data_IF_055837842143
#
_entry.id   IF_055837842143
#
_cell.length_a   1.000
_cell.length_b   1.000
_cell.length_c   1.000
_cell.angle_alpha   90.00
_cell.angle_beta   90.00
_cell.angle_gamma   90.00
#
_symmetry.space_group_name_H-M   'P 1'
#
loop_
_entity.id
_entity.type
_entity.pdbx_description
1 polymer ?
#
# COMPACT_ATOMS: atom_id res chain seq x y z
N UNK A 1 4.25 22.84 25.22
CA UNK A 1 4.44 22.62 24.04
C UNK A 1 4.91 21.94 23.40
N UNK A 2 3.56 21.30 22.81
CA UNK A 2 4.35 20.35 21.41
C UNK A 2 4.91 20.92 20.32
N UNK A 3 6.01 20.27 19.61
CA UNK A 3 6.07 20.89 18.62
C UNK A 3 5.07 20.41 17.31
N UNK A 4 4.45 21.24 16.08
CA UNK A 4 4.00 20.45 14.86
C UNK A 4 4.36 19.20 14.63
N UNK A 5 2.60 18.45 14.47
CA UNK A 5 3.20 17.31 14.23
C UNK A 5 2.89 16.79 12.86
N UNK A 6 4.25 16.59 12.72
CA UNK A 6 4.20 16.67 10.51
C UNK A 6 4.64 15.07 10.30
N UNK A 7 3.78 15.24 9.19
CA UNK A 7 4.19 13.77 8.70
C UNK A 7 5.33 13.77 7.33
N UNK A 8 6.53 13.21 7.79
CA UNK A 8 7.47 13.14 6.66
C UNK A 8 7.41 12.12 6.05
N UNK A 9 7.16 10.48 5.78
CA UNK A 9 6.58 9.76 5.01
C UNK A 9 5.84 8.87 5.54
N UNK A 10 5.40 7.56 4.67
CA UNK A 10 4.74 6.47 4.84
C UNK A 10 5.69 5.59 5.07
N UNK A 11 5.30 4.79 6.21
CA UNK A 11 5.68 3.27 6.22
C UNK A 11 4.95 2.69 5.50
N UNK A 12 5.06 2.10 4.82
CA UNK A 12 4.09 0.98 3.82
C UNK A 12 4.81 -0.48 3.40
N UNK A 13 3.50 -1.29 4.35
CA UNK A 13 3.88 -2.72 4.46
C UNK A 13 2.88 -3.21 3.72
N UNK A 14 3.28 -3.93 2.44
CA UNK A 14 2.28 -5.35 1.69
C UNK A 14 2.84 -6.86 2.29
N UNK A 15 1.39 -7.01 2.86
CA UNK A 15 1.36 -8.48 3.09
C UNK A 15 0.60 -9.60 1.93
N UNK A 16 1.35 -10.18 0.75
CA UNK A 16 0.84 -10.60 -0.04
C UNK A 16 0.35 -12.28 0.25
N UNK A 17 -0.93 -12.44 0.12
CA UNK A 17 -1.32 -14.07 -0.14
C UNK A 17 -0.47 -15.09 -0.21
N UNK A 18 -1.27 -15.73 0.53
CA UNK A 18 -0.33 -17.34 0.20
C UNK A 18 -0.40 -18.02 -1.83
N UNK A 19 -1.18 -17.52 -2.48
CA UNK A 19 -1.32 -17.90 -3.93
C UNK A 19 -0.02 -16.74 -4.64
N UNK A 20 -0.28 -15.61 -4.57
CA UNK A 20 0.77 -14.74 -4.85
C UNK A 20 1.90 -14.85 -3.98
N UNK A 21 2.36 -14.86 -3.09
CA UNK A 21 3.54 -15.71 -2.63
C UNK A 21 3.64 -16.29 -3.12
N UNK A 22 3.24 -17.96 -3.50
CA UNK A 22 3.84 -19.19 -4.22
C UNK A 22 4.34 -18.57 -5.42
N UNK A 23 3.43 -17.85 -6.09
CA UNK A 23 3.47 -17.32 -7.50
C UNK A 23 4.73 -16.82 -7.70
N UNK A 24 4.87 -15.73 -6.90
CA UNK A 24 6.13 -15.01 -6.68
C UNK A 24 7.37 -15.98 -6.80
N UNK A 25 7.19 -16.38 -5.56
CA UNK A 25 8.61 -16.92 -5.44
C UNK A 25 9.01 -18.24 -6.14
N UNK A 26 7.94 -19.13 -6.97
CA UNK A 26 8.25 -20.17 -7.83
C UNK A 26 8.57 -19.07 -9.12
N UNK A 27 8.00 -18.50 -9.36
CA UNK A 27 8.41 -17.80 -10.88
C UNK A 27 9.57 -17.51 -11.03
N UNK A 28 10.39 -17.16 -9.72
CA UNK A 28 11.68 -16.68 -9.44
C UNK A 28 12.92 -17.91 -9.15
N UNK A 29 12.17 -18.96 -8.86
CA UNK A 29 13.04 -20.55 -8.25
C UNK A 29 13.97 -20.42 -6.99
N UNK A 30 12.94 -19.52 -6.42
CA UNK A 30 13.02 -19.71 -4.67
C UNK A 30 12.45 -20.31 -4.10
N UNK A 31 13.00 -21.25 -3.28
CA UNK A 31 12.27 -22.02 -2.00
C UNK A 31 13.23 -21.28 -0.75
N UNK A 32 11.83 -21.37 0.23
CA UNK A 32 11.95 -21.12 1.48
C UNK A 32 13.10 -22.01 2.48
N UNK A 33 14.02 -21.60 3.21
CA UNK A 33 14.97 -22.32 3.98
C UNK A 33 13.74 -23.21 5.13
N UNK A 34 14.52 -24.40 5.45
CA UNK A 34 13.93 -25.41 6.09
C UNK A 34 13.04 -24.53 7.62
N UNK A 35 13.55 -23.56 7.74
CA UNK A 35 12.92 -22.68 9.05
C UNK A 35 11.87 -22.05 8.31
N UNK A 36 11.65 -21.69 7.69
CA UNK A 36 10.74 -20.72 6.65
C UNK A 36 11.11 -19.50 6.50
N UNK A 37 12.62 -19.18 6.76
CA UNK A 37 12.75 -17.94 5.95
C UNK A 37 13.63 -17.97 4.49
N UNK A 38 13.82 -16.40 4.20
CA UNK A 38 14.38 -16.24 2.87
C UNK A 38 16.03 -16.00 3.10
N UNK A 39 16.63 -16.48 2.36
CA UNK A 39 18.57 -16.30 2.56
C UNK A 39 18.46 -15.39 2.01
N UNK A 40 19.55 -14.36 2.15
CA UNK A 40 19.97 -13.18 2.00
C UNK A 40 19.78 -12.96 0.32
N UNK A 41 20.36 -14.38 -0.48
CA UNK A 41 20.62 -13.97 -2.09
C UNK A 41 19.08 -13.51 -2.28
N UNK A 42 18.18 -14.80 -1.72
CA UNK A 42 16.70 -14.78 -2.62
C UNK A 42 15.64 -13.13 -1.78
N UNK A 43 16.68 -12.67 -0.76
CA UNK A 43 16.14 -11.38 -0.36
C UNK A 43 16.46 -10.45 -1.35
N UNK A 44 17.65 -10.46 -1.92
CA UNK A 44 18.41 -9.86 -2.41
C UNK A 44 18.13 -9.55 -3.89
N UNK A 45 17.04 -11.12 -4.89
CA UNK A 45 17.12 -10.89 -5.94
C UNK A 45 15.48 -10.10 -6.01
N UNK A 46 14.80 -10.80 -4.49
CA UNK A 46 13.37 -10.06 -4.75
C UNK A 46 13.37 -8.40 -4.85
N UNK A 47 14.29 -8.31 -4.11
CA UNK A 47 14.34 -7.04 -3.87
C UNK A 47 14.68 -5.81 -4.98
N UNK A 48 15.54 -6.73 -5.96
CA UNK A 48 16.11 -6.00 -7.15
C UNK A 48 15.04 -6.11 -8.14
N UNK A 49 14.55 -6.90 -8.26
CA UNK A 49 12.69 -7.04 -9.07
C UNK A 49 11.59 -6.20 -8.52
N UNK A 50 11.77 -6.02 -7.24
CA UNK A 50 10.78 -4.81 -6.71
C UNK A 50 11.25 -3.71 -6.40
N UNK A 51 12.49 -3.27 -7.28
CA UNK A 51 13.04 -1.89 -7.27
C UNK A 51 13.18 -1.26 -8.43
N UNK A 52 12.86 -2.56 -9.38
CA UNK A 52 12.53 -1.82 -10.89
C UNK A 52 10.93 -1.16 -11.12
N UNK A 53 10.61 -0.39 -10.60
CA UNK A 53 9.18 0.11 -10.94
C UNK A 53 8.73 0.78 -11.98
N UNK A 54 8.03 0.72 -13.18
CA UNK A 54 7.12 1.06 -13.94
C UNK A 54 7.09 3.01 -13.53
N UNK A 55 7.72 3.83 -14.98
CA UNK A 55 7.75 5.09 -14.67
C UNK A 55 6.30 5.61 -13.89
N UNK A 56 5.34 4.72 -14.09
CA UNK A 56 3.90 5.63 -13.65
C UNK A 56 2.94 5.11 -12.37
N UNK A 57 4.15 3.89 -11.79
CA UNK A 57 3.47 3.29 -10.71
C UNK A 57 3.91 4.55 -9.09
N UNK A 58 2.82 4.28 -8.55
CA UNK A 58 2.23 5.54 -7.47
C UNK A 58 2.72 4.53 -6.76
N UNK A 59 3.11 3.67 -6.14
CA UNK A 59 2.90 2.46 -5.31
C UNK A 59 1.93 1.97 -4.33
N UNK A 60 0.81 2.19 -5.27
CA UNK A 60 -0.80 2.05 -4.45
C UNK A 60 -1.04 2.96 -3.47
N UNK A 61 -0.42 3.77 -2.59
CA UNK A 61 -0.74 4.68 -1.56
C UNK A 61 -1.15 5.88 -2.16
N UNK A 62 -1.98 6.52 -1.49
CA UNK A 62 -2.14 7.67 -1.99
C UNK A 62 -2.64 8.55 -0.35
N UNK A 63 -2.14 9.85 -0.33
CA UNK A 63 -2.10 10.58 0.94
C UNK A 63 -2.68 11.75 0.12
N UNK A 64 -3.91 12.20 0.85
CA UNK A 64 -4.44 14.01 0.67
C UNK A 64 -4.67 14.27 1.94
N UNK A 65 -4.53 15.26 2.14
CA UNK A 65 -4.68 17.01 3.16
C UNK A 65 -5.44 17.41 2.62
N UNK A 66 -6.59 18.05 3.51
CA UNK A 66 -7.45 19.06 3.37
C UNK A 66 -8.39 18.70 1.86
N UNK A 67 -7.86 17.39 1.10
CA UNK A 67 -8.80 17.04 0.10
C UNK A 67 -7.70 17.13 -1.02
N UNK A 68 -7.04 17.34 -0.85
CA UNK A 68 -5.90 18.11 -1.95
C UNK A 68 -4.74 16.72 -1.84
N UNK A 69 -4.55 15.94 -3.41
CA UNK A 69 -3.26 14.83 -3.21
C UNK A 69 -2.15 15.35 -3.43
N UNK A 70 -1.68 14.76 -2.18
CA UNK A 70 -0.03 15.05 -2.03
C UNK A 70 0.55 13.85 -2.51
N UNK A 71 1.95 14.58 -3.35
CA UNK A 71 2.69 13.54 -4.26
C UNK A 71 3.72 13.30 -3.04
N UNK A 72 3.99 11.95 -3.20
CA UNK A 72 4.64 10.89 -2.51
C UNK A 72 6.12 10.24 -3.47
N UNK A 73 7.24 10.29 -3.17
CA UNK A 73 8.65 10.16 -3.64
C UNK A 73 8.62 8.63 -4.12
N UNK A 74 9.43 8.15 -4.55
CA UNK A 74 9.17 6.53 -4.80
C UNK A 74 9.37 5.70 -4.06
N UNK A 75 9.18 4.81 -3.59
CA UNK A 75 9.71 3.49 -3.23
C UNK A 75 10.87 3.63 -3.00
N UNK A 76 11.61 3.60 -1.36
CA UNK A 76 12.59 3.33 -0.52
C UNK A 76 12.69 2.50 0.28
N UNK A 77 14.01 2.29 0.38
CA UNK A 77 14.57 1.32 1.67
C UNK A 77 13.31 0.17 1.88
N UNK A 78 13.66 -0.66 0.19
CA UNK A 78 13.11 -1.78 0.38
C UNK A 78 13.44 -3.04 1.18
N UNK A 79 12.55 -3.47 2.28
CA UNK A 79 12.91 -4.62 2.96
C UNK A 79 11.77 -5.74 2.32
N UNK A 80 12.33 -7.03 2.41
CA UNK A 80 11.89 -8.22 2.13
C UNK A 80 12.17 -9.39 3.21
N UNK A 81 10.83 -10.05 3.50
CA UNK A 81 10.85 -11.13 3.88
C UNK A 81 9.95 -12.16 4.09
N UNK A 82 9.49 -13.19 4.99
CA UNK A 82 8.28 -13.94 4.94
C UNK A 82 7.86 -14.13 6.52
N UNK A 83 6.77 -13.85 6.72
CA UNK A 83 5.93 -13.71 7.89
C UNK A 83 4.70 -15.12 7.68
N UNK A 84 4.93 -15.72 8.22
CA UNK A 84 4.35 -17.14 8.56
C UNK A 84 4.10 -17.62 6.94
N UNK A 85 4.71 -17.61 6.05
CA UNK A 85 4.68 -18.60 4.67
C UNK A 85 4.53 -17.62 3.91
N UNK A 86 3.93 -15.93 4.00
CA UNK A 86 3.06 -14.95 3.30
C UNK A 86 4.89 -13.99 2.85
N UNK A 87 4.89 -13.53 2.44
CA UNK A 87 6.00 -12.83 1.23
C UNK A 87 5.44 -11.11 1.64
N UNK A 88 6.43 -10.67 2.53
CA UNK A 88 6.09 -9.45 2.76
C UNK A 88 7.07 -8.11 2.41
N UNK A 89 6.68 -7.11 1.97
CA UNK A 89 7.59 -6.32 1.09
C UNK A 89 7.21 -4.88 2.34
N UNK A 90 8.67 -4.04 2.96
CA UNK A 90 8.41 -2.86 3.70
C UNK A 90 8.98 -1.98 2.88
N UNK A 91 8.54 -1.03 2.71
CA UNK A 91 9.16 0.34 1.73
C UNK A 91 8.57 1.70 2.58
N UNK A 92 9.28 2.85 2.13
CA UNK A 92 9.01 3.81 2.75
C UNK A 92 8.46 4.76 1.32
N UNK A 93 7.41 5.61 1.46
CA UNK A 93 6.87 6.35 0.65
C UNK A 93 7.21 8.00 1.72
N UNK A 94 8.02 8.87 0.93
CA UNK A 94 7.90 10.14 1.28
C UNK A 94 8.07 11.13 1.06
N UNK A 95 7.49 12.63 1.55
CA UNK A 95 6.71 13.41 1.30
C UNK A 95 8.03 14.14 0.75
N UNK A 96 7.90 15.17 -0.32
CA UNK A 96 9.00 16.27 -0.71
C UNK A 96 9.62 17.00 0.34
N UNK A 97 8.37 17.52 1.35
CA UNK A 97 8.48 18.20 2.12
C UNK A 97 7.44 17.73 3.40
N UNK A 98 7.70 18.03 4.56
CA UNK A 98 7.25 17.76 5.89
C UNK A 98 5.90 17.83 5.86
N UNK A 99 4.58 17.38 6.09
CA UNK A 99 3.23 18.11 5.98
C UNK A 99 2.95 18.58 7.40
N UNK A 100 2.46 19.28 7.65
CA UNK A 100 1.45 19.90 9.15
C UNK A 100 0.36 19.23 9.42
N UNK A 101 0.08 18.25 10.05
CA UNK A 101 -1.21 17.40 10.32
C UNK A 101 -1.70 18.12 11.16
N UNK A 102 -2.10 18.87 12.35
CA UNK A 102 -2.78 19.53 13.53
C UNK A 102 -3.70 20.39 13.06
N UNK A 103 -5.20 19.88 12.80
CA UNK A 103 -6.32 20.05 12.39
C UNK A 103 -6.37 20.05 11.04
N UNK A 104 -6.16 19.37 10.55
CA UNK A 104 -5.96 19.18 9.15
C UNK A 104 -6.82 17.84 9.06
N UNK A 105 -7.72 17.57 7.79
CA UNK A 105 -8.28 16.33 6.96
C UNK A 105 -7.26 15.00 6.58
N UNK A 106 -6.60 14.59 6.99
CA UNK A 106 -5.96 13.72 6.41
C UNK A 106 -6.50 12.03 6.57
N UNK A 107 -5.87 11.51 5.08
CA UNK A 107 -6.71 10.75 4.20
C UNK A 107 -5.25 9.74 3.63
N UNK A 108 -5.16 8.56 4.06
CA UNK A 108 -4.28 7.80 3.34
C UNK A 108 -5.30 6.29 2.71
N UNK A 109 -5.30 6.61 1.28
CA UNK A 109 -6.23 5.18 0.54
C UNK A 109 -5.67 4.41 0.04
N UNK A 110 -5.62 3.26 -0.19
CA UNK A 110 -4.76 1.93 -0.62
C UNK A 110 -5.39 1.40 -1.92
N UNK A 111 -4.83 2.02 -3.04
CA UNK A 111 -5.54 1.44 -4.16
C UNK A 111 -4.61 0.84 -5.74
N UNK A 112 -4.80 0.21 -5.94
CA UNK A 112 -4.48 0.47 -7.71
C UNK A 112 -5.82 0.45 -8.65
N UNK A 113 -4.69 1.88 -9.68
CA UNK A 113 -5.66 2.57 -10.19
C UNK A 113 -6.69 1.98 -11.11
N UNK A 114 -5.80 0.51 -11.75
CA UNK A 114 -7.11 -0.10 -12.51
C UNK A 114 -7.38 -1.36 -11.81
N UNK A 115 -7.68 -1.17 -10.72
CA UNK A 115 -8.16 -2.10 -9.91
C UNK A 115 -7.30 -4.33 -10.01
N UNK A 116 -6.55 -4.20 -10.83
CA UNK A 116 -6.18 -5.41 -10.83
C UNK A 116 -5.52 -5.54 -9.58
N UNK A 117 -5.15 -5.54 -8.40
CA UNK A 117 -4.78 -5.38 -7.36
C UNK A 117 -5.93 -5.11 -6.36
N UNK A 118 -6.68 -5.81 -5.36
CA UNK A 118 -7.50 -5.46 -4.21
C UNK A 118 -6.41 -5.37 -3.02
N UNK A 119 -6.42 -4.37 -2.09
CA UNK A 119 -5.82 -4.05 -1.38
C UNK A 119 -6.80 -4.05 -0.19
N UNK A 120 -6.32 -4.39 1.29
CA UNK A 120 -6.84 -4.48 2.68
C UNK A 120 -6.04 -3.84 3.38
N UNK A 121 -6.86 -3.26 4.43
CA UNK A 121 -5.74 -2.92 5.39
C UNK A 121 -6.44 -3.72 6.48
N UNK A 122 -5.21 -4.68 6.92
CA UNK A 122 -5.54 -5.71 7.99
C UNK A 122 -5.12 -5.12 9.66
N UNK A 123 -4.17 -4.05 9.23
CA UNK A 123 -3.31 -3.87 10.95
C UNK A 123 -3.97 -2.22 10.74
N UNK A 124 -4.03 -1.94 12.21
CA UNK A 124 -4.55 -0.63 12.40
C UNK A 124 -2.35 0.38 12.65
N UNK A 125 -2.54 1.62 11.92
CA UNK A 125 -1.63 2.22 11.80
C UNK A 125 -1.06 2.42 12.75
N UNK A 126 0.45 2.89 13.29
CA UNK A 126 1.33 3.36 14.21
C UNK A 126 1.74 4.36 13.49
N UNK A 127 2.14 5.75 14.95
CA UNK A 127 2.88 6.62 14.91
C UNK A 127 4.32 6.41 14.92
N UNK A 128 5.61 6.63 14.35
CA UNK A 128 6.50 7.00 14.95
C UNK A 128 6.85 8.35 15.18
N UNK A 129 7.25 8.45 16.58
CA UNK A 129 7.53 10.36 17.05
C UNK A 129 6.01 10.70 17.66
N UNK A 130 5.02 10.45 17.09
CA UNK A 130 3.81 11.72 17.11
C UNK A 130 2.73 10.55 18.93
N UNK A 131 2.16 11.57 19.94
CA UNK A 131 1.56 10.62 20.96
C UNK A 131 0.59 11.53 20.52
N UNK A 132 -0.21 12.41 19.77
CA UNK A 132 -1.42 12.88 19.63
C UNK A 132 -2.01 12.95 18.68
N UNK A 133 -1.18 11.87 17.64
CA UNK A 133 -1.94 11.51 16.22
C UNK A 133 -2.85 10.32 16.68
N UNK A 134 -4.01 10.07 15.96
CA UNK A 134 -5.00 9.16 15.86
C UNK A 134 -5.41 8.80 14.86
N UNK A 135 -5.32 7.67 14.27
CA UNK A 135 -5.71 7.31 13.20
C UNK A 135 -6.66 5.79 13.47
N UNK A 136 -7.92 6.05 12.42
CA UNK A 136 -8.81 5.15 12.05
C UNK A 136 -8.83 4.41 10.78
N UNK A 137 -9.17 2.81 10.37
CA UNK A 137 -9.31 2.14 9.66
C UNK A 137 -10.59 2.43 9.25
N UNK A 138 -10.88 3.36 7.89
CA UNK A 138 -12.49 2.85 6.98
C UNK A 138 -12.10 1.91 6.16
N UNK A 139 -12.65 0.85 6.34
CA UNK A 139 -12.63 -0.21 5.41
C UNK A 139 -13.49 0.43 4.29
N UNK A 140 -13.89 -0.41 2.94
CA UNK A 140 -14.39 -0.15 1.96
C UNK A 140 -15.99 -1.13 2.34
N UNK A 141 -17.14 -0.56 2.12
CA UNK A 141 -18.07 -1.25 2.68
C UNK A 141 -19.59 -1.24 1.07
N UNK A 142 -18.89 -2.53 0.25
CA UNK A 142 -19.93 -2.53 -0.64
C UNK A 142 -21.42 -2.19 -0.58
N UNK A 143 -21.91 -1.73 -1.66
CA UNK A 143 -23.51 -1.13 -1.96
C UNK A 143 -23.66 -2.33 -3.24
N UNK A 144 -24.79 -1.55 -3.80
CA UNK A 144 -25.43 -2.65 -4.81
C UNK A 144 -24.92 -2.05 -5.90
N UNK A 145 -24.26 -0.11 -6.50
CA UNK A 145 -23.44 -0.14 -7.35
C UNK A 145 -22.50 -0.48 -7.65
N UNK A 146 -21.91 -0.56 -6.26
CA UNK A 146 -20.18 -0.98 -6.71
C UNK A 146 -20.22 -2.89 -6.56
N UNK A 147 -21.10 -3.61 -6.29
CA UNK A 147 -21.24 -5.00 -6.62
C UNK A 147 -21.48 -5.51 -8.12
N UNK A 148 -22.01 -4.30 -8.55
CA UNK A 148 -22.81 -4.17 -10.23
C UNK A 148 -21.44 -4.06 -11.57
N UNK A 149 -20.25 -3.26 -10.79
CA UNK A 149 -19.24 -2.44 -10.59
C UNK A 149 -18.21 -3.77 -10.77
N UNK A 150 -17.99 -4.19 -10.26
CA UNK A 150 -17.14 -5.13 -9.30
C UNK A 150 -17.29 -6.20 -10.46
N UNK A 151 -18.92 -6.89 -10.73
CA UNK A 151 -19.25 -7.96 -11.47
C UNK A 151 -18.45 -7.72 -12.70
N UNK A 152 -18.34 -6.36 -13.66
CA UNK A 152 -18.23 -6.08 -14.92
C UNK A 152 -16.75 -6.35 -14.80
N UNK A 153 -16.07 -5.54 -13.98
CA UNK A 153 -14.72 -5.32 -13.79
C UNK A 153 -14.00 -6.80 -13.77
N UNK A 154 -14.66 -7.72 -12.82
CA UNK A 154 -13.91 -9.25 -12.66
C UNK A 154 -14.31 -9.74 -14.51
N UNK A 155 -14.94 -9.51 -15.35
CA UNK A 155 -14.92 -10.32 -16.66
C UNK A 155 -14.47 -9.48 -17.89
N UNK A 156 -13.42 -8.09 -17.43
CA UNK A 156 -12.45 -7.75 -17.85
C UNK A 156 -11.18 -8.93 -18.20
N UNK A 157 -10.67 -9.11 -19.58
CA UNK A 157 -9.72 -9.83 -19.83
C UNK A 157 -8.28 -8.78 -19.22
N UNK A 158 -7.50 -10.10 -18.73
CA UNK A 158 -6.17 -9.57 -18.36
C UNK A 158 -5.08 -8.74 -19.00
N UNK A 159 -5.49 -7.81 -19.93
CA UNK A 159 -4.93 -7.11 -20.88
C UNK A 159 -6.12 -5.86 -20.80
N UNK A 160 -6.98 -6.09 -20.59
CA UNK A 160 -8.45 -4.82 -21.06
C UNK A 160 -8.08 -4.08 -19.69
N UNK A 161 -8.09 -2.40 -20.31
CA UNK A 161 -8.65 -1.48 -18.93
C UNK A 161 -9.67 -1.05 -19.08
N UNK A 162 -10.01 -1.11 -17.60
CA UNK A 162 -11.43 -0.16 -17.26
C UNK A 162 -11.54 1.07 -18.10
N UNK A 163 -12.87 0.96 -18.54
CA UNK A 163 -13.06 2.97 -18.76
C UNK A 163 -13.13 3.88 -17.97
N UNK A 164 -13.02 3.48 -16.49
CA UNK A 164 -13.00 4.06 -15.37
C UNK A 164 -11.84 4.34 -15.29
N UNK A 165 -11.60 6.21 -15.07
CA UNK A 165 -10.13 6.31 -14.52
C UNK A 165 -10.31 5.75 -12.93
N UNK A 166 -9.05 5.22 -12.62
CA UNK A 166 -9.24 5.19 -11.22
C UNK A 166 -9.93 4.54 -10.48
N UNK A 167 -10.39 3.44 -11.27
CA UNK A 167 -11.95 2.57 -10.75
C UNK A 167 -11.42 1.87 -9.44
N UNK A 168 -10.28 1.50 -9.18
CA UNK A 168 -9.84 1.06 -7.20
C UNK A 168 -10.04 1.81 -6.54
N UNK A 169 -9.97 3.69 -6.63
CA UNK A 169 -10.37 4.62 -5.75
C UNK A 169 -11.79 4.18 -5.43
N UNK A 170 -12.64 3.44 -5.85
CA UNK A 170 -14.14 3.26 -5.39
C UNK A 170 -14.24 2.44 -4.63
N UNK A 171 -13.33 0.80 -4.70
CA UNK A 171 -12.84 0.20 -3.65
C UNK A 171 -11.77 0.23 -2.29
N UNK A 172 -11.26 0.70 -2.40
CA UNK A 172 -10.29 1.24 -1.30
C UNK A 172 -10.50 1.38 0.04
N UNK A 173 -9.78 0.70 0.64
CA UNK A 173 -9.66 0.76 2.60
C UNK A 173 -9.16 2.14 2.22
N UNK A 174 -9.65 3.29 3.40
CA UNK A 174 -8.64 3.99 3.83
C UNK A 174 -8.73 4.25 5.35
N UNK A 175 -7.52 5.26 5.86
CA UNK A 175 -6.91 5.46 6.80
C UNK A 175 -6.91 6.97 7.41
N UNK A 176 -8.08 7.16 8.30
CA UNK A 176 -7.87 9.16 8.53
C UNK A 176 -7.55 9.28 9.70
N UNK A 177 -6.88 10.04 9.73
CA UNK A 177 -5.63 10.66 10.57
C UNK A 177 -6.28 11.77 11.38
N UNK A 178 -6.27 12.08 12.73
CA UNK A 178 -6.51 13.21 13.03
C UNK A 178 -5.63 13.45 14.55
N UNK A 179 -4.74 14.75 14.07
CA UNK A 179 -3.54 14.98 15.25
C UNK A 179 -4.43 16.33 15.79
N UNK A 180 -4.16 16.72 17.23
CA UNK A 180 -4.74 17.79 18.31
C UNK A 180 -3.54 18.21 18.45
#
# INVERSE_FOLDING_TARGET
MSGPETLDALSVTWLYDGFETLYDLSSRGIEPEANGSLSEADRETIRAAYSDWPDDFDGSAHLSIDGQAIELAWPSDLAVDLVDGRLQLTFLRKLEEPADLVGKAVEVAFYEATYFFAFKITNQPVFDGSETCEATVVPYTPGEQSDELQQKLAMLGREETPDIANVGQLFADRIIIECA
#
